data_IF_422047787295
#
_entry.id   IF_422047787295
#
_cell.length_a   1.000
_cell.length_b   1.000
_cell.length_c   1.000
_cell.angle_alpha   90.00
_cell.angle_beta   90.00
_cell.angle_gamma   90.00
#
_symmetry.space_group_name_H-M   'P 1'
#
loop_
_entity.id
_entity.type
_entity.pdbx_description
1 polymer ?
#
# COMPACT_ATOMS: atom_id res chain seq x y z
N UNK A 1 26.70 -16.08 6.42
CA UNK A 1 26.78 -16.04 5.24
C UNK A 1 26.27 -17.46 4.43
N UNK A 2 26.03 -17.96 4.79
CA UNK A 2 26.27 -19.79 5.01
C UNK A 2 24.37 -19.81 4.20
N UNK A 3 23.54 -19.54 5.46
CA UNK A 3 22.47 -19.65 5.41
C UNK A 3 21.99 -19.00 4.04
N UNK A 4 21.97 -17.45 3.90
CA UNK A 4 21.45 -16.64 3.00
C UNK A 4 22.08 -17.42 1.54
N UNK A 5 23.44 -18.03 0.82
CA UNK A 5 23.37 -18.16 0.45
C UNK A 5 22.59 -19.71 -0.52
N UNK A 6 21.93 -20.48 1.10
CA UNK A 6 21.68 -21.69 0.63
C UNK A 6 19.97 -21.00 0.34
N UNK A 7 19.81 -20.04 0.55
CA UNK A 7 18.66 -19.45 0.38
C UNK A 7 18.45 -18.69 -1.17
N UNK A 8 19.48 -18.40 -1.51
CA UNK A 8 19.53 -17.62 -3.46
C UNK A 8 19.47 -18.90 -3.72
N UNK A 9 20.45 -19.94 -3.64
CA UNK A 9 19.94 -21.06 -4.70
C UNK A 9 18.99 -21.87 -4.61
N UNK A 10 18.23 -21.84 -3.70
CA UNK A 10 16.58 -22.17 -4.23
C UNK A 10 16.02 -21.26 -5.02
N UNK A 11 16.55 -19.96 -5.63
CA UNK A 11 15.55 -19.05 -6.21
C UNK A 11 16.18 -18.44 -7.69
N UNK A 12 16.95 -19.61 -7.92
CA UNK A 12 17.31 -19.05 -9.09
C UNK A 12 18.69 -17.75 -9.03
N UNK A 13 19.64 -17.27 -10.61
CA UNK A 13 20.47 -16.73 -10.33
C UNK A 13 20.54 -14.70 -10.11
N UNK A 14 19.12 -14.35 -9.96
CA UNK A 14 18.61 -13.29 -10.32
C UNK A 14 17.14 -12.97 -9.66
N UNK A 15 17.16 -12.19 -8.23
CA UNK A 15 16.19 -11.47 -7.68
C UNK A 15 16.05 -12.05 -5.88
N UNK A 16 15.36 -12.03 -5.26
CA UNK A 16 14.88 -12.48 -4.29
C UNK A 16 13.92 -12.79 -4.29
N UNK A 17 13.67 -14.25 -3.55
CA UNK A 17 12.60 -15.37 -3.45
C UNK A 17 11.81 -14.54 -2.24
N UNK A 18 10.28 -14.63 -2.97
CA UNK A 18 8.90 -14.01 -2.15
C UNK A 18 8.65 -15.34 -1.09
N UNK A 19 8.40 -14.23 -0.06
CA UNK A 19 7.76 -15.11 1.05
C UNK A 19 8.87 -15.53 1.88
N UNK A 20 10.17 -15.42 2.04
CA UNK A 20 11.00 -15.52 3.54
C UNK A 20 11.41 -14.13 3.80
N UNK A 21 11.19 -14.43 5.45
CA UNK A 21 11.59 -13.31 6.10
C UNK A 21 12.67 -12.35 5.83
N UNK A 22 13.71 -13.44 5.55
CA UNK A 22 15.15 -13.36 4.91
C UNK A 22 15.21 -12.36 3.99
N UNK A 23 14.48 -12.82 3.19
CA UNK A 23 14.78 -12.12 1.75
C UNK A 23 13.90 -10.81 1.78
N UNK A 24 12.93 -10.71 2.45
CA UNK A 24 11.98 -9.41 2.65
C UNK A 24 13.66 -8.83 3.50
N UNK A 25 13.75 -9.00 4.70
CA UNK A 25 14.85 -7.80 5.18
C UNK A 25 16.22 -7.93 4.60
N UNK A 26 16.46 -8.71 3.78
CA UNK A 26 17.36 -8.20 2.39
C UNK A 26 17.02 -7.33 1.48
N UNK A 27 16.03 -7.35 1.15
CA UNK A 27 15.19 -6.50 0.05
C UNK A 27 15.34 -4.98 0.61
N UNK A 28 15.06 -4.95 1.56
CA UNK A 28 15.26 -3.61 3.15
C UNK A 28 16.73 -3.34 2.57
N UNK A 29 17.49 -3.93 2.84
CA UNK A 29 18.77 -3.36 3.11
C UNK A 29 20.02 -3.16 1.93
N UNK A 30 19.18 -3.82 0.69
CA UNK A 30 19.46 -3.77 -0.54
C UNK A 30 20.09 -1.94 -0.67
N UNK A 31 18.90 -1.43 -0.89
CA UNK A 31 18.84 0.05 -1.17
C UNK A 31 19.56 1.30 -0.11
N UNK A 32 20.17 0.52 1.27
CA UNK A 32 20.19 1.04 2.59
C UNK A 32 21.23 2.48 1.67
N UNK A 33 22.52 2.01 1.30
CA UNK A 33 23.51 2.68 0.30
C UNK A 33 22.50 3.95 -0.58
N UNK A 34 21.77 3.47 -1.64
CA UNK A 34 21.34 4.63 -2.42
C UNK A 34 20.43 5.91 -1.11
N UNK A 35 19.94 5.36 -0.20
CA UNK A 35 19.36 6.04 0.28
C UNK A 35 20.63 7.22 1.02
N UNK A 36 21.21 6.50 1.71
CA UNK A 36 22.98 7.26 2.07
C UNK A 36 23.26 8.42 1.08
N UNK A 37 23.05 7.85 0.06
CA UNK A 37 23.58 8.76 -1.16
C UNK A 37 22.37 9.96 -1.30
N UNK A 38 20.96 9.53 -1.44
CA UNK A 38 20.31 10.54 -1.63
C UNK A 38 20.61 11.87 -0.27
N UNK A 39 20.52 11.34 0.77
CA UNK A 39 20.37 12.46 2.14
C UNK A 39 21.74 12.49 2.10
N UNK A 40 22.80 12.26 1.95
CA UNK A 40 24.57 12.58 2.57
C UNK A 40 24.80 13.45 1.26
N UNK A 41 24.79 12.85 -0.48
CA UNK A 41 25.95 13.10 -1.45
C UNK A 41 25.04 14.17 -2.00
N UNK A 42 23.26 14.04 -2.32
CA UNK A 42 22.26 14.63 -3.25
C UNK A 42 21.95 15.96 -2.40
N UNK A 43 21.97 15.22 -0.74
CA UNK A 43 21.72 16.81 0.09
C UNK A 43 19.98 16.76 -0.07
N UNK A 44 19.47 15.43 -0.52
CA UNK A 44 17.69 16.06 -0.33
C UNK A 44 16.99 15.98 0.74
N UNK A 45 16.48 16.55 0.91
CA UNK A 45 15.91 16.70 2.38
C UNK A 45 14.41 15.90 2.58
N UNK A 46 13.50 16.32 1.62
CA UNK A 46 12.33 15.80 1.08
C UNK A 46 12.24 14.51 0.39
N UNK A 47 13.19 13.47 1.62
CA UNK A 47 12.91 12.11 0.76
C UNK A 47 12.89 11.23 1.33
N UNK A 48 11.72 9.87 1.49
CA UNK A 48 11.83 8.74 2.08
C UNK A 48 10.87 7.49 0.70
N UNK A 49 11.51 7.09 1.39
CA UNK A 49 11.02 4.62 0.55
C UNK A 49 10.73 4.16 1.51
N UNK A 50 9.51 3.82 0.69
CA UNK A 50 8.81 2.13 1.40
C UNK A 50 9.04 1.05 0.70
N UNK A 51 9.93 0.25 1.06
CA UNK A 51 10.54 -0.99 0.24
C UNK A 51 10.81 -0.76 -1.37
N UNK A 52 10.61 -0.62 -2.32
CA UNK A 52 10.63 -0.32 -3.67
C UNK A 52 10.13 0.69 -4.17
N UNK A 53 9.08 1.49 -3.36
CA UNK A 53 8.51 2.79 -4.07
C UNK A 53 8.66 3.56 -3.02
N UNK A 54 9.80 5.10 -3.45
CA UNK A 54 9.92 6.26 -3.26
C UNK A 54 10.26 6.99 -3.78
N UNK A 55 10.33 8.60 -2.97
CA UNK A 55 10.14 9.80 -3.69
C UNK A 55 10.76 10.99 -3.40
N UNK A 56 11.26 11.51 -4.12
CA UNK A 56 12.15 12.73 -3.71
C UNK A 56 11.79 14.26 -3.83
N UNK A 57 11.39 15.34 -3.12
CA UNK A 57 10.97 16.55 -3.30
C UNK A 57 12.17 17.35 -3.36
N UNK A 58 12.11 18.23 -4.35
CA UNK A 58 12.99 19.93 -4.72
C UNK A 58 12.73 20.52 -5.36
N UNK A 59 12.93 22.23 -4.96
CA UNK A 59 12.00 23.12 -5.41
C UNK A 59 12.39 22.81 -7.30
N UNK A 60 14.11 22.51 -7.14
CA UNK A 60 14.09 22.93 -8.77
C UNK A 60 14.19 21.53 -9.63
N UNK A 61 13.68 21.47 -10.79
CA UNK A 61 13.15 20.28 -11.72
C UNK A 61 14.78 20.09 -12.76
N UNK A 62 15.75 20.77 -12.63
CA UNK A 62 16.83 20.62 -13.35
C UNK A 62 17.62 19.60 -12.04
N UNK A 63 17.57 20.18 -11.38
CA UNK A 63 18.46 19.04 -9.95
C UNK A 63 18.34 18.10 -9.85
N UNK A 64 16.48 17.99 -9.90
CA UNK A 64 15.88 16.19 -9.75
C UNK A 64 16.49 15.49 -11.28
N UNK A 65 16.64 15.53 -12.25
CA UNK A 65 16.64 15.14 -13.13
C UNK A 65 18.29 14.78 -12.92
N UNK A 66 19.12 16.05 -13.08
CA UNK A 66 20.70 15.07 -12.40
C UNK A 66 20.47 14.48 -11.82
N UNK A 67 20.17 14.75 -10.32
CA UNK A 67 19.47 13.05 -9.24
C UNK A 67 19.40 12.11 -9.65
N UNK A 68 18.76 11.77 -10.61
CA UNK A 68 17.66 10.48 -11.48
C UNK A 68 19.04 10.10 -11.92
N UNK A 69 19.92 10.84 -13.16
CA UNK A 69 20.94 10.09 -13.38
C UNK A 69 21.97 9.56 -12.39
N UNK A 70 22.38 10.70 -11.54
CA UNK A 70 23.07 9.91 -10.71
C UNK A 70 22.91 9.13 -10.01
N UNK A 71 21.58 8.87 -9.67
CA UNK A 71 20.90 7.27 -8.97
C UNK A 71 20.70 6.34 -9.57
N UNK A 72 20.54 6.17 -10.64
CA UNK A 72 20.93 5.44 -12.06
C UNK A 72 22.00 4.56 -11.37
N UNK A 73 23.00 5.34 -11.90
CA UNK A 73 24.69 4.45 -11.80
C UNK A 73 24.77 4.27 -10.30
N UNK A 74 24.27 4.73 -9.17
CA UNK A 74 24.42 3.75 -8.22
C UNK A 74 23.40 2.62 -7.76
N UNK A 75 22.48 2.08 -8.64
CA UNK A 75 20.82 1.37 -8.36
C UNK A 75 21.90 0.16 -9.31
N UNK A 76 22.60 0.56 -10.54
CA UNK A 76 23.15 0.05 -11.72
C UNK A 76 24.59 -0.80 -10.97
N UNK A 77 25.47 0.25 -9.94
CA UNK A 77 26.04 -0.57 -8.97
C UNK A 77 25.74 -1.52 -8.44
N UNK A 78 24.48 -1.62 -7.77
CA UNK A 78 23.75 -2.55 -6.66
C UNK A 78 23.08 -3.29 -7.23
N UNK A 79 22.82 -3.47 -9.04
CA UNK A 79 21.75 -4.44 -9.17
C UNK A 79 20.88 -4.21 -9.57
N UNK A 80 20.51 -2.89 -9.01
CA UNK A 80 18.97 -2.49 -8.46
C UNK A 80 18.50 -1.66 -10.03
N UNK A 81 17.52 -2.39 -10.46
CA UNK A 81 16.42 -1.94 -11.75
C UNK A 81 15.78 -1.54 -11.66
N UNK A 82 15.87 0.16 -11.98
CA UNK A 82 14.71 1.29 -11.88
C UNK A 82 13.57 1.44 -12.73
N UNK A 83 12.23 0.91 -12.36
CA UNK A 83 11.02 0.98 -13.17
C UNK A 83 11.19 2.63 -13.70
N UNK A 84 11.44 2.76 -15.38
CA UNK A 84 12.02 3.89 -16.29
C UNK A 84 9.88 4.47 -16.46
N UNK A 85 9.21 3.61 -17.06
CA UNK A 85 7.63 3.91 -17.01
C UNK A 85 7.00 4.34 -15.71
N UNK A 86 7.44 3.59 -14.44
CA UNK A 86 6.75 4.26 -13.04
C UNK A 86 7.72 5.66 -12.30
N UNK A 87 9.08 5.89 -12.97
CA UNK A 87 9.29 7.08 -12.34
C UNK A 87 9.50 8.10 -12.92
N UNK A 88 8.72 9.43 -12.82
CA UNK A 88 8.77 10.51 -13.47
C UNK A 88 8.62 11.79 -12.36
N UNK A 89 9.16 12.81 -12.60
CA UNK A 89 9.33 13.96 -12.27
C UNK A 89 7.64 14.98 -12.24
N UNK A 90 7.51 15.19 -11.48
CA UNK A 90 5.84 15.97 -11.33
C UNK A 90 6.29 16.85 -10.78
N UNK A 91 5.29 18.03 -10.88
CA UNK A 91 4.78 19.04 -9.89
C UNK A 91 4.03 18.97 -8.60
N UNK A 92 4.30 19.13 -7.63
CA UNK A 92 3.19 18.91 -6.15
C UNK A 92 2.24 19.01 -6.61
N UNK A 93 1.69 20.50 -7.17
CA UNK A 93 0.27 20.79 -7.52
C UNK A 93 -0.48 19.82 -8.51
N UNK A 94 0.12 18.81 -9.28
CA UNK A 94 -0.05 18.21 -9.84
C UNK A 94 -0.68 16.65 -9.15
N UNK A 95 -0.09 16.87 -7.87
CA UNK A 95 -0.40 15.42 -7.04
C UNK A 95 0.62 14.33 -7.76
N UNK A 96 0.98 13.67 -6.37
CA UNK A 96 1.72 12.33 -6.65
C UNK A 96 1.03 11.54 -5.64
N UNK A 97 0.87 10.12 -6.02
CA UNK A 97 0.49 8.76 -5.69
C UNK A 97 1.63 7.89 -4.56
N UNK A 98 1.60 8.09 -3.23
CA UNK A 98 2.37 6.98 -2.63
C UNK A 98 1.75 6.69 -1.33
N UNK A 99 1.73 5.17 -1.04
CA UNK A 99 1.04 4.33 -0.03
C UNK A 99 -0.21 4.18 0.19
N UNK A 100 -0.64 3.77 -1.31
CA UNK A 100 -2.45 4.48 -1.89
C UNK A 100 -2.97 5.64 -1.31
N UNK A 101 -2.36 6.76 -0.72
CA UNK A 101 -2.75 8.33 -0.56
C UNK A 101 -2.22 9.06 -1.74
N UNK A 102 -3.04 9.76 -2.28
CA UNK A 102 -2.84 10.85 -3.05
C UNK A 102 -2.41 12.36 -2.25
N UNK A 103 -1.20 12.72 -2.38
CA UNK A 103 -0.71 14.08 -2.20
C UNK A 103 -1.18 15.00 -3.21
N UNK A 104 -1.39 15.94 -2.67
CA UNK A 104 -1.68 17.21 -3.68
C UNK A 104 -1.42 18.62 -2.77
N UNK A 105 0.10 19.58 -3.29
CA UNK A 105 -0.20 20.74 -3.06
C UNK A 105 -1.25 21.94 -3.55
N UNK A 106 -1.47 22.67 -2.83
CA UNK A 106 -2.70 23.69 -3.10
C UNK A 106 -1.77 25.23 -3.58
N UNK A 107 -2.36 25.96 -4.23
CA UNK A 107 -1.75 27.39 -4.48
C UNK A 107 -1.55 27.80 -2.68
N UNK A 108 -2.11 27.66 -1.97
CA UNK A 108 -2.18 28.43 -0.96
C UNK A 108 -1.11 27.94 0.04
N UNK A 109 -0.25 26.59 -0.38
CA UNK A 109 0.77 25.63 0.30
C UNK A 109 -0.05 25.09 1.10
N UNK A 110 -1.27 24.56 1.15
CA UNK A 110 -1.84 23.50 2.20
C UNK A 110 -1.64 21.93 1.46
N UNK A 111 -1.11 21.12 1.73
CA UNK A 111 -1.17 19.71 1.14
C UNK A 111 -2.41 18.87 1.50
N UNK A 112 -2.99 18.62 0.25
CA UNK A 112 -3.98 17.95 0.67
C UNK A 112 -3.54 16.20 0.44
N UNK A 113 -4.11 15.73 1.36
CA UNK A 113 -4.35 14.04 1.27
C UNK A 113 -5.49 13.16 0.64
N UNK A 114 -5.77 12.88 0.00
CA UNK A 114 -6.65 12.13 -0.37
C UNK A 114 -6.29 10.66 -0.65
N UNK A 115 -7.03 9.76 -0.60
CA UNK A 115 -7.15 8.27 -0.24
C UNK A 115 -7.35 7.84 -2.36
N UNK A 116 -6.67 7.03 -2.83
CA UNK A 116 -7.17 6.51 -4.16
C UNK A 116 -8.39 6.33 -4.60
N UNK A 117 -8.82 6.66 -5.36
CA UNK A 117 -10.58 6.42 -6.13
C UNK A 117 -10.45 4.29 -5.85
N UNK A 118 -9.99 3.97 -6.40
CA UNK A 118 -9.48 2.45 -6.48
C UNK A 118 -9.48 1.82 -5.13
N UNK A 119 -8.78 2.83 -4.26
CA UNK A 119 -9.15 2.19 -2.63
C UNK A 119 -10.53 2.02 -2.41
N UNK A 120 -11.39 3.15 -2.67
CA UNK A 120 -13.04 3.10 -2.48
C UNK A 120 -13.79 2.07 -3.35
N UNK A 121 -13.16 1.71 -4.49
CA UNK A 121 -13.58 0.82 -5.44
C UNK A 121 -13.56 -0.58 -4.98
N UNK A 122 -12.36 -0.46 -4.69
CA UNK A 122 -11.68 -2.44 -3.95
C UNK A 122 -12.60 -2.63 -3.26
N UNK A 123 -12.76 -1.68 -1.89
CA UNK A 123 -13.99 -1.92 -0.65
C UNK A 123 -14.98 -2.43 -0.93
N UNK A 124 -15.45 -1.32 -1.44
CA UNK A 124 -17.01 -1.98 -2.25
C UNK A 124 -17.08 -2.95 -2.86
N UNK A 125 -16.35 -3.25 -4.09
CA UNK A 125 -16.84 -4.99 -4.61
C UNK A 125 -16.23 -5.91 -3.13
N UNK A 126 -15.56 -5.83 -2.36
CA UNK A 126 -14.86 -6.71 -1.50
C UNK A 126 -16.37 -6.97 -0.19
N UNK A 127 -17.02 -5.61 -0.18
CA UNK A 127 -18.27 -5.84 0.82
C UNK A 127 -19.33 -6.78 -0.08
N UNK A 128 -19.50 -6.58 -1.45
CA UNK A 128 -20.61 -6.84 -2.60
C UNK A 128 -20.32 -8.54 -2.06
N UNK A 129 -19.14 -8.85 -2.35
CA UNK A 129 -18.54 -10.63 -1.90
C UNK A 129 -18.58 -10.56 -0.76
N UNK A 130 -17.98 -10.22 0.75
CA UNK A 130 -18.35 -10.60 1.98
C UNK A 130 -20.04 -11.01 1.65
N UNK A 131 -21.04 -9.98 1.83
CA UNK A 131 -22.47 -10.34 1.44
C UNK A 131 -22.56 -11.50 0.98
N UNK A 132 -22.43 -11.70 -0.20
CA UNK A 132 -23.09 -13.40 -0.67
C UNK A 132 -21.95 -13.95 -0.19
N UNK A 133 -20.80 -14.05 0.42
CA UNK A 133 -20.25 -15.32 1.01
C UNK A 133 -20.84 -15.46 2.27
N UNK A 134 -21.32 -14.66 3.02
CA UNK A 134 -21.79 -14.49 4.39
C UNK A 134 -23.84 -15.24 4.27
N UNK A 135 -23.78 -15.12 3.36
CA UNK A 135 -25.53 -15.41 2.95
C UNK A 135 -25.13 -16.93 2.32
N UNK A 136 -24.76 -16.99 1.07
CA UNK A 136 -24.82 -18.29 0.06
C UNK A 136 -23.20 -19.10 0.49
N UNK A 137 -22.05 -18.67 1.13
CA UNK A 137 -21.01 -19.55 1.74
C UNK A 137 -20.02 -19.02 0.31
N UNK A 138 -18.90 -19.48 0.95
CA UNK A 138 -17.61 -19.66 -0.41
C UNK A 138 -17.26 -21.05 -0.23
N UNK A 139 -17.36 -21.45 -1.83
CA UNK A 139 -16.27 -23.05 -1.79
C UNK A 139 -14.92 -22.64 -1.86
N UNK A 140 -13.95 -23.22 -1.12
CA UNK A 140 -12.74 -23.60 -0.85
C UNK A 140 -12.27 -24.26 -0.38
N UNK A 141 -10.57 -24.70 -1.38
CA UNK A 141 -10.51 -26.21 -0.74
C UNK A 141 -9.14 -25.78 0.44
N UNK A 142 -9.53 -27.22 1.57
CA UNK A 142 -9.15 -27.50 2.95
C UNK A 142 -8.77 -28.62 2.72
N UNK A 143 -7.54 -28.98 3.11
CA UNK A 143 -6.74 -30.64 2.80
C UNK A 143 -7.05 -30.82 1.29
N UNK A 144 -6.81 -30.41 0.54
CA UNK A 144 -7.66 -31.07 -0.82
C UNK A 144 -9.02 -31.21 -1.45
N UNK A 145 -9.83 -31.39 0.09
CA UNK A 145 -11.22 -31.40 -0.72
C UNK A 145 -12.34 -29.75 -0.72
N UNK A 146 -13.05 -29.83 -1.83
CA UNK A 146 -13.83 -28.33 -2.01
C UNK A 146 -15.01 -28.43 -0.32
N UNK A 147 -14.79 -27.05 -0.13
CA UNK A 147 -15.60 -27.20 1.31
C UNK A 147 -16.26 -25.88 1.20
N UNK A 148 -17.70 -25.44 1.62
CA UNK A 148 -18.46 -24.75 1.26
C UNK A 148 -18.43 -23.63 2.88
N UNK A 149 -17.50 -22.76 3.28
CA UNK A 149 -17.74 -21.71 4.28
C UNK A 149 -18.43 -20.53 4.02
N UNK A 150 -18.86 -20.80 5.00
CA UNK A 150 -19.95 -18.94 5.42
C UNK A 150 -18.61 -18.28 5.88
N UNK A 151 -18.46 -16.75 5.47
CA UNK A 151 -17.66 -16.14 5.70
C UNK A 151 -18.47 -14.89 7.19
N UNK A 152 -17.53 -15.03 8.32
CA UNK A 152 -18.43 -14.55 9.46
C UNK A 152 -18.38 -13.10 9.11
N UNK A 153 -19.63 -12.70 10.01
CA UNK A 153 -19.79 -11.13 9.60
C UNK A 153 -18.70 -10.63 10.81
N UNK A 154 -18.02 -11.02 11.81
CA UNK A 154 -16.91 -10.60 12.59
C UNK A 154 -16.00 -9.98 11.45
N UNK A 155 -14.98 -11.24 10.37
CA UNK A 155 -14.20 -10.62 9.39
C UNK A 155 -15.06 -9.61 8.56
N UNK A 156 -16.18 -9.61 8.08
CA UNK A 156 -16.62 -8.52 7.16
C UNK A 156 -16.08 -6.84 7.80
N UNK A 157 -16.65 -6.70 9.44
CA UNK A 157 -16.21 -6.11 10.75
C UNK A 157 -15.09 -5.78 11.01
N UNK A 158 -14.09 -6.93 10.48
CA UNK A 158 -12.82 -6.36 10.80
C UNK A 158 -11.92 -5.56 9.90
N UNK A 159 -12.09 -6.42 8.63
CA UNK A 159 -11.79 -5.95 6.76
C UNK A 159 -11.99 -4.72 6.95
N UNK A 160 -13.49 -4.05 7.06
CA UNK A 160 -13.87 -3.05 7.10
C UNK A 160 -13.64 -1.67 7.77
N UNK A 161 -13.13 -2.24 9.24
CA UNK A 161 -12.62 -1.20 10.21
C UNK A 161 -11.84 -0.88 9.70
N UNK A 162 -10.23 -2.02 9.29
CA UNK A 162 -9.20 -1.67 8.99
C UNK A 162 -8.86 -0.64 7.74
N UNK A 163 -10.04 -1.09 6.49
CA UNK A 163 -10.40 -0.03 5.22
C UNK A 163 -10.56 1.14 6.38
N UNK A 164 -11.53 1.79 7.03
CA UNK A 164 -11.64 3.13 7.68
C UNK A 164 -10.82 3.41 8.63
N UNK A 165 -10.07 2.74 9.11
CA UNK A 165 -8.98 3.17 10.02
C UNK A 165 -7.52 3.87 9.05
N UNK A 166 -7.45 3.24 7.90
CA UNK A 166 -6.43 3.53 7.04
C UNK A 166 -7.28 5.05 6.22
N UNK A 167 -8.34 5.13 6.10
CA UNK A 167 -9.04 6.21 5.31
C UNK A 167 -8.98 7.10 5.99
N UNK A 168 -8.87 7.31 7.63
CA UNK A 168 -8.61 8.80 8.38
C UNK A 168 -7.64 8.93 8.27
N UNK A 169 -6.29 8.18 7.63
CA UNK A 169 -5.19 8.93 7.13
C UNK A 169 -4.80 10.39 6.90
N UNK A 170 -6.45 10.56 5.58
CA UNK A 170 -6.31 11.23 4.83
C UNK A 170 -7.97 12.24 4.98
N UNK A 171 -7.50 13.35 4.14
CA UNK A 171 -8.99 13.67 3.96
C UNK A 171 -9.94 13.41 3.09
N UNK A 172 -10.39 12.67 3.80
CA UNK A 172 -11.19 11.26 3.00
C UNK A 172 -12.72 11.40 4.09
N UNK A 173 -13.30 12.44 4.76
CA UNK A 173 -14.34 12.49 5.64
C UNK A 173 -15.27 12.08 5.02
N UNK A 174 -15.86 12.61 3.78
CA UNK A 174 -16.98 12.25 3.05
C UNK A 174 -17.22 11.18 2.36
N UNK A 175 -15.69 10.20 1.78
CA UNK A 175 -15.69 8.93 1.51
C UNK A 175 -16.00 8.37 2.40
N UNK A 176 -15.65 8.37 3.58
CA UNK A 176 -15.66 7.00 4.76
C UNK A 176 -17.33 7.13 5.50
N UNK A 177 -17.98 8.48 5.16
CA UNK A 177 -19.19 8.65 5.21
C UNK A 177 -20.29 7.97 4.44
N UNK A 178 -19.98 8.18 3.04
CA UNK A 178 -20.77 7.78 1.51
C UNK A 178 -20.56 5.67 2.21
N UNK A 179 -19.50 5.47 2.52
CA UNK A 179 -18.79 4.08 2.52
C UNK A 179 -20.12 3.40 3.87
N UNK A 180 -20.11 4.30 4.76
CA UNK A 180 -20.76 3.46 6.04
C UNK A 180 -22.04 3.53 5.77
N UNK A 181 -22.52 4.64 5.00
CA UNK A 181 -23.73 4.08 4.78
C UNK A 181 -24.27 3.07 3.76
N UNK A 182 -22.97 3.04 2.67
CA UNK A 182 -22.95 2.08 2.13
C UNK A 182 -22.99 0.27 2.53
N UNK A 183 -22.29 0.21 3.77
CA UNK A 183 -22.01 -0.85 4.39
C UNK A 183 -23.31 -0.89 5.19
N UNK A 184 -24.00 -0.07 6.21
CA UNK A 184 -25.72 0.05 6.54
C UNK A 184 -26.54 -0.80 5.40
N UNK A 185 -26.60 -0.10 4.35
CA UNK A 185 -27.52 -0.70 3.08
C UNK A 185 -27.30 -1.94 3.35
N UNK A 186 -26.22 -2.82 3.15
CA UNK A 186 -25.70 -4.29 3.25
C UNK A 186 -25.83 -5.00 4.38
N UNK A 187 -25.73 -4.58 5.72
CA UNK A 187 -25.30 -5.21 6.33
C UNK A 187 -26.23 -5.08 7.43
N UNK A 188 -27.65 -4.03 7.50
CA UNK A 188 -28.63 -3.78 8.33
C UNK A 188 -28.20 -2.30 9.11
N UNK A 189 -26.99 -2.37 9.69
CA UNK A 189 -26.49 -1.44 10.89
C UNK A 189 -25.24 -0.79 10.34
N UNK A 190 -25.54 0.56 11.61
CA UNK A 190 -24.38 1.45 10.97
C UNK A 190 -22.69 1.44 11.55
N UNK A 191 -21.73 0.89 11.01
CA UNK A 191 -20.66 1.05 11.42
C UNK A 191 -19.88 1.85 12.98
N UNK A 192 -20.93 3.01 12.74
CA UNK A 192 -20.74 3.89 14.44
C UNK A 192 -21.35 3.45 15.39
N UNK A 193 -22.70 2.24 15.28
CA UNK A 193 -23.43 2.07 16.04
C UNK A 193 -22.40 0.54 16.76
N UNK A 194 -22.21 1.07 18.08
CA UNK A 194 -21.02 0.34 18.95
C UNK A 194 -21.63 -1.69 19.49
N UNK A 195 -22.88 -0.79 19.64
CA UNK A 195 -23.62 -2.53 20.15
C UNK A 195 -24.18 -3.58 19.01
N UNK A 196 -24.16 -3.15 17.87
CA UNK A 196 -24.33 -3.90 16.94
C UNK A 196 -23.23 -4.11 16.30
N UNK A 197 -22.04 -3.24 16.26
CA UNK A 197 -20.98 -3.79 15.59
C UNK A 197 -20.22 -4.85 16.72
N UNK A 198 -20.43 -5.01 18.10
CA UNK A 198 -19.66 -5.46 18.98
C UNK A 198 -20.22 -7.16 18.92
N UNK A 199 -21.90 -6.71 19.11
CA UNK A 199 -22.44 -8.41 18.19
C UNK A 199 -22.37 -8.85 17.28
N UNK A 200 -21.70 -7.76 15.97
CA UNK A 200 -21.23 -8.59 14.82
C UNK A 200 -19.69 -9.03 14.78
N UNK A 201 -19.35 -9.13 15.99
CA UNK A 201 -17.72 -9.14 16.29
C UNK A 201 -17.56 -10.56 16.96
N UNK A 202 -18.60 -10.98 17.45
CA UNK A 202 -19.01 -12.30 18.79
C UNK A 202 -19.63 -13.21 17.91
N UNK A 203 -19.90 -13.44 16.59
CA UNK A 203 -20.39 -13.73 15.70
C UNK A 203 -19.89 -14.65 14.64
#
# INVERSE_FOLDING_TARGET
RALANECLDNFGPIGYGLGSQISQTAALMLPNKLDHFIKEKLGIKGYARYMDDGYLIHPSKEYLKECLTRMKEVCDSLGIILNTKKTKIKKLSEGFKFLQIRFKLTETGKVLRKMSFESIKKIRRKLKKFKRWNIEGRVVKIAGKFVRRVFPLSDICSAYESWRGHMKRGNSFHAVERMDLYFKKLFGFHPNNKIEWRKALCT
#
